data_IF_970408207007
#
_entry.id   IF_970408207007
#
_cell.length_a   1.000
_cell.length_b   1.000
_cell.length_c   1.000
_cell.angle_alpha   90.00
_cell.angle_beta   90.00
_cell.angle_gamma   90.00
#
_symmetry.space_group_name_H-M   'P 1'
#
loop_
_entity.id
_entity.type
_entity.pdbx_description
1 polymer ?
#
# COMPACT_ATOMS: atom_id res chain seq x y z
N UNK A 1 18.25 10.93 11.22
CA UNK A 1 18.82 12.49 11.65
C UNK A 1 20.46 11.81 11.74
N UNK A 2 21.40 12.29 10.86
CA UNK A 2 23.05 12.86 11.49
C UNK A 2 23.50 14.29 11.40
N UNK A 3 24.57 13.80 12.27
CA UNK A 3 25.53 14.98 12.59
C UNK A 3 26.69 14.62 12.32
N UNK A 4 27.25 15.10 10.81
CA UNK A 4 28.65 15.01 10.63
C UNK A 4 29.29 16.68 9.86
N UNK A 5 30.42 16.70 10.26
CA UNK A 5 31.50 17.61 9.77
C UNK A 5 30.84 18.74 10.10
N UNK A 6 30.06 19.07 11.31
CA UNK A 6 29.59 20.26 12.07
C UNK A 6 28.02 20.75 11.06
N UNK A 7 27.39 19.76 10.48
CA UNK A 7 26.19 19.85 9.72
C UNK A 7 25.16 18.68 9.97
N UNK A 8 24.26 19.61 10.57
CA UNK A 8 23.03 17.88 10.58
C UNK A 8 22.19 17.72 9.44
N UNK A 9 22.19 16.41 9.49
CA UNK A 9 21.15 15.99 7.97
C UNK A 9 20.24 15.54 8.64
N UNK A 10 18.85 15.69 8.21
CA UNK A 10 17.85 15.43 8.02
C UNK A 10 17.42 14.90 6.82
N UNK A 11 16.43 13.63 6.88
CA UNK A 11 15.88 12.63 6.02
C UNK A 11 13.76 12.95 6.57
N UNK A 12 13.37 13.36 5.83
CA UNK A 12 11.64 13.50 6.10
C UNK A 12 11.17 12.80 5.19
N UNK A 13 10.20 11.57 5.57
CA UNK A 13 9.40 11.20 4.90
C UNK A 13 8.03 11.32 4.66
N UNK A 14 7.91 12.27 3.91
CA UNK A 14 5.90 12.10 3.81
C UNK A 14 5.01 11.58 3.24
N UNK A 15 4.00 10.98 3.56
CA UNK A 15 2.84 9.97 2.94
C UNK A 15 1.92 11.18 2.70
N UNK A 16 1.49 11.02 1.56
CA UNK A 16 0.06 11.74 1.36
C UNK A 16 -0.55 11.14 0.56
N UNK A 17 -2.38 12.04 0.39
CA UNK A 17 -3.11 11.37 -0.49
C UNK A 17 -3.52 11.66 -1.68
N UNK A 18 -4.29 11.10 -2.24
CA UNK A 18 -4.46 11.82 -4.15
C UNK A 18 -4.85 13.19 -4.22
N UNK A 19 -5.62 13.46 -3.27
CA UNK A 19 -6.25 15.26 -2.89
C UNK A 19 -5.43 15.61 -2.45
N UNK A 20 -4.38 15.56 -2.09
CA UNK A 20 -3.25 16.31 -1.17
C UNK A 20 -2.84 17.53 -2.12
N UNK A 21 -2.83 19.35 -2.15
CA UNK A 21 -2.08 19.83 -2.57
C UNK A 21 -0.64 19.45 -2.30
N UNK A 22 0.29 19.09 -3.53
CA UNK A 22 1.57 18.82 -2.94
C UNK A 22 2.52 20.06 -3.18
N UNK A 23 2.22 20.79 -3.67
CA UNK A 23 3.13 21.80 -4.67
C UNK A 23 2.80 23.13 -2.57
N UNK A 24 1.47 23.17 -2.47
CA UNK A 24 1.29 23.87 -1.27
C UNK A 24 1.49 23.12 -0.44
N UNK A 25 1.92 21.77 -0.12
CA UNK A 25 2.63 21.33 1.16
C UNK A 25 4.14 21.61 1.04
N UNK A 26 4.79 21.33 0.09
CA UNK A 26 6.38 21.29 -0.32
C UNK A 26 6.68 23.06 0.28
N UNK A 27 5.74 23.97 -0.68
CA UNK A 27 5.61 25.32 0.06
C UNK A 27 5.88 25.93 1.11
N UNK A 28 4.81 25.39 2.26
CA UNK A 28 4.93 25.05 3.39
C UNK A 28 6.01 25.16 4.22
N UNK A 29 5.92 23.61 4.21
CA UNK A 29 7.50 23.34 4.78
C UNK A 29 8.67 23.83 4.49
N UNK A 30 9.01 24.16 3.34
CA UNK A 30 10.16 25.05 2.96
C UNK A 30 9.95 26.25 4.39
N UNK A 31 9.43 26.87 3.60
CA UNK A 31 9.00 28.39 5.06
C UNK A 31 9.40 27.94 5.80
N UNK A 32 8.38 26.91 6.75
CA UNK A 32 9.15 26.34 8.36
C UNK A 32 10.67 25.89 8.57
N UNK A 33 11.46 25.38 7.31
CA UNK A 33 12.90 24.38 7.00
C UNK A 33 13.93 25.75 7.40
N UNK A 34 13.27 26.96 6.30
CA UNK A 34 13.56 28.13 6.17
C UNK A 34 13.90 29.36 7.28
N UNK A 35 12.71 29.28 8.58
CA UNK A 35 12.90 30.09 9.48
C UNK A 35 13.91 29.01 10.30
N UNK A 36 14.65 28.28 10.47
CA UNK A 36 15.12 27.52 11.05
C UNK A 36 16.60 27.15 10.59
N UNK A 37 17.03 28.02 9.60
CA UNK A 37 18.25 27.89 8.82
C UNK A 37 18.36 26.41 8.18
N UNK A 38 17.18 25.36 7.88
CA UNK A 38 17.68 24.57 7.06
C UNK A 38 17.42 24.32 5.87
N UNK A 39 18.42 24.08 5.11
CA UNK A 39 18.52 24.39 2.99
C UNK A 39 18.14 23.02 2.53
N UNK A 40 16.67 22.80 1.95
CA UNK A 40 16.25 21.23 0.98
C UNK A 40 17.27 21.39 0.21
N UNK A 41 18.44 20.08 0.41
CA UNK A 41 19.40 19.59 -0.75
C UNK A 41 18.92 18.71 -1.69
N UNK A 42 17.66 18.19 -1.41
CA UNK A 42 16.68 17.35 -2.05
C UNK A 42 15.61 16.86 -2.31
N UNK A 43 14.73 17.14 -3.04
CA UNK A 43 13.70 16.72 -2.92
C UNK A 43 13.03 15.45 -3.87
N UNK A 44 12.36 14.22 -3.50
CA UNK A 44 12.36 13.47 -4.51
C UNK A 44 10.46 12.96 -4.00
N UNK A 45 9.85 13.14 -5.25
CA UNK A 45 8.48 13.00 -4.92
C UNK A 45 7.52 11.88 -5.93
N UNK A 46 7.10 10.85 -5.65
CA UNK A 46 6.34 9.47 -6.19
C UNK A 46 5.13 9.72 -5.73
N UNK A 47 4.03 10.18 -6.67
CA UNK A 47 2.30 10.74 -6.46
C UNK A 47 1.74 9.45 -5.94
N UNK A 48 0.94 9.90 -4.86
CA UNK A 48 0.19 8.73 -5.02
C UNK A 48 -0.48 7.65 -6.00
N UNK A 49 -0.75 6.57 -6.12
CA UNK A 49 -1.98 5.68 -7.21
C UNK A 49 -3.01 5.50 -6.14
N UNK A 50 -3.77 5.88 -7.10
CA UNK A 50 -5.38 5.18 -6.74
C UNK A 50 -6.43 4.90 -7.71
N UNK A 51 -7.21 3.83 -7.59
CA UNK A 51 -8.40 3.43 -8.52
C UNK A 51 -9.02 3.19 -7.85
N UNK A 52 -10.36 3.80 -8.90
CA UNK A 52 -11.97 4.21 -7.65
C UNK A 52 -12.51 2.39 -7.19
N UNK A 53 -12.68 2.67 -6.27
CA UNK A 53 -13.51 1.36 -6.20
C UNK A 53 -14.29 0.73 -6.53
N UNK A 54 -15.39 1.61 -6.82
CA UNK A 54 -16.35 1.66 -7.93
C UNK A 54 -16.18 0.71 -9.11
N UNK A 55 -14.96 0.81 -9.63
CA UNK A 55 -14.62 0.00 -10.98
C UNK A 55 -15.06 -1.20 -10.93
N UNK A 56 -15.43 -1.74 -11.84
CA UNK A 56 -16.39 -3.00 -11.92
C UNK A 56 -15.38 -4.41 -11.98
N UNK A 57 -14.22 -4.15 -12.06
CA UNK A 57 -13.09 -5.38 -12.02
C UNK A 57 -12.68 -5.06 -10.46
N UNK A 58 -12.41 -4.02 -10.02
CA UNK A 58 -12.52 -3.92 -8.58
C UNK A 58 -13.65 -4.37 -7.43
N UNK A 59 -14.60 -4.14 -8.02
CA UNK A 59 -15.60 -4.98 -7.13
C UNK A 59 -15.98 -6.47 -7.56
N UNK A 60 -15.41 -6.70 -8.53
CA UNK A 60 -15.46 -8.21 -8.97
C UNK A 60 -14.08 -9.19 -8.11
N UNK A 61 -13.30 -8.60 -7.95
CA UNK A 61 -12.00 -8.72 -7.09
C UNK A 61 -12.41 -8.93 -6.03
N UNK A 62 -13.21 -8.30 -5.47
CA UNK A 62 -13.65 -8.06 -3.89
C UNK A 62 -14.61 -9.14 -3.79
N UNK A 63 -15.30 -9.27 -4.64
CA UNK A 63 -16.64 -10.24 -4.65
C UNK A 63 -15.84 -11.81 -4.40
N UNK A 64 -14.83 -12.22 -4.93
CA UNK A 64 -14.10 -13.29 -4.96
C UNK A 64 -13.80 -13.31 -3.91
N UNK A 65 -12.65 -12.54 -3.58
CA UNK A 65 -11.99 -12.31 -1.92
C UNK A 65 -13.62 -13.13 -1.19
N UNK A 66 -14.23 -12.49 -1.22
CA UNK A 66 -15.40 -12.20 -0.09
C UNK A 66 -15.84 -14.07 0.02
N UNK A 67 -16.34 -14.43 -1.07
CA UNK A 67 -16.87 -15.47 -1.29
C UNK A 67 -16.05 -16.70 -1.07
N UNK A 68 -15.07 -16.56 -1.19
CA UNK A 68 -13.98 -17.51 -0.65
C UNK A 68 -13.35 -18.03 0.47
N UNK A 69 -13.78 -16.28 0.99
CA UNK A 69 -13.16 -16.25 3.15
C UNK A 69 -14.23 -16.09 3.64
N UNK A 70 -15.57 -15.99 3.23
CA UNK A 70 -17.09 -16.31 3.64
C UNK A 70 -17.01 -14.72 4.56
N UNK A 71 -16.77 -13.50 3.79
CA UNK A 71 -16.82 -12.04 4.32
C UNK A 71 -17.33 -11.34 3.74
N UNK A 72 -17.38 -9.90 4.26
CA UNK A 72 -18.07 -8.82 3.76
C UNK A 72 -16.95 -7.60 3.73
N UNK A 73 -15.85 -7.50 3.31
CA UNK A 73 -14.79 -6.71 3.05
C UNK A 73 -14.90 -5.75 2.49
N UNK A 74 -14.70 -4.51 2.21
CA UNK A 74 -14.22 -3.86 1.47
C UNK A 74 -12.89 -4.01 0.94
N UNK A 75 -12.67 -3.05 -0.27
CA UNK A 75 -11.21 -2.12 -0.77
C UNK A 75 -10.85 -1.62 0.47
N UNK A 76 -9.12 -1.51 0.55
CA UNK A 76 -8.43 -0.56 1.68
C UNK A 76 -7.40 0.19 1.27
N UNK A 77 -7.04 0.96 1.81
CA UNK A 77 -5.60 2.24 1.45
C UNK A 77 -4.66 1.85 2.15
N UNK A 78 -3.31 1.56 1.09
CA UNK A 78 -2.09 1.06 1.71
C UNK A 78 -1.48 2.48 2.12
N UNK A 79 -0.71 2.63 2.96
CA UNK A 79 -0.21 3.77 3.30
C UNK A 79 1.57 3.38 2.75
N UNK A 80 1.82 2.75 1.54
CA UNK A 80 2.89 2.07 1.48
C UNK A 80 2.57 1.96 -0.22
N UNK A 81 3.96 1.98 -1.29
CA UNK A 81 3.49 1.88 -2.64
C UNK A 81 4.05 0.64 -2.54
N UNK A 82 3.22 -0.48 -4.01
CA UNK A 82 3.54 -1.40 -4.29
C UNK A 82 4.01 -1.22 -5.90
N UNK A 83 4.03 -2.27 -6.95
CA UNK A 83 4.26 -2.28 -8.29
C UNK A 83 3.51 -1.59 -8.77
N UNK A 84 1.96 -1.83 -8.53
CA UNK A 84 0.67 -1.10 -8.82
C UNK A 84 1.16 0.08 -9.72
N UNK A 85 1.63 0.67 -8.72
CA UNK A 85 2.05 2.32 -8.68
C UNK A 85 2.41 2.60 -10.09
N UNK A 86 3.12 1.46 -10.71
CA UNK A 86 4.00 1.97 -12.02
C UNK A 86 3.43 1.17 -12.96
N UNK A 87 2.26 0.31 -13.19
CA UNK A 87 1.80 -0.44 -14.03
C UNK A 87 0.25 0.79 -14.14
N UNK A 88 0.11 1.35 -15.50
CA UNK A 88 -1.49 1.67 -16.21
C UNK A 88 -2.24 0.85 -15.92
N UNK A 89 -3.12 1.11 -15.21
CA UNK A 89 -4.44 0.39 -15.07
C UNK A 89 -4.24 -0.90 -14.38
N UNK A 90 -3.54 -0.97 -13.20
CA UNK A 90 -3.34 -1.65 -12.23
C UNK A 90 -4.08 -1.60 -10.75
N UNK A 91 -4.13 -2.93 -10.00
CA UNK A 91 -4.46 -2.70 -8.67
C UNK A 91 -3.45 -3.27 -7.78
N UNK A 92 -3.31 -3.20 -6.42
CA UNK A 92 -2.70 -3.79 -5.68
C UNK A 92 -3.62 -4.80 -4.82
N UNK A 93 -3.63 -6.48 -5.45
CA UNK A 93 -4.45 -7.31 -5.15
C UNK A 93 -3.95 -8.66 -4.37
N UNK A 94 -4.53 -9.34 -3.17
CA UNK A 94 -3.82 -9.84 -2.58
C UNK A 94 -4.93 -10.33 -1.04
N UNK A 95 -5.37 -11.84 -1.06
CA UNK A 95 -6.11 -12.19 0.14
C UNK A 95 -5.12 -11.93 1.49
N UNK A 96 -5.98 -10.65 2.51
CA UNK A 96 -5.45 -10.50 3.53
C UNK A 96 -6.13 -11.47 4.13
N UNK A 97 -5.76 -12.96 4.70
CA UNK A 97 -6.61 -13.56 5.45
C UNK A 97 -6.79 -12.96 7.09
N UNK A 98 -8.21 -12.81 7.35
CA UNK A 98 -8.39 -12.18 8.72
C UNK A 98 -8.31 -13.61 9.73
N UNK A 99 -7.26 -13.26 11.10
CA UNK A 99 -6.78 -13.69 12.27
C UNK A 99 -7.19 -13.42 12.91
N UNK A 100 -8.14 -14.12 14.15
CA UNK A 100 -8.89 -13.82 14.98
C UNK A 100 -7.33 -14.36 16.28
N UNK A 101 -6.43 -14.81 16.06
CA UNK A 101 -5.05 -15.43 17.16
C UNK A 101 -3.36 -15.33 15.87
N UNK A 102 -3.14 -14.50 16.22
CA UNK A 102 -1.81 -14.52 15.69
C UNK A 102 -0.74 -15.71 16.63
N UNK A 103 -0.27 -16.25 15.82
CA UNK A 103 0.94 -17.31 16.39
C UNK A 103 1.50 -17.04 17.71
N UNK A 104 2.26 -15.36 17.41
CA UNK A 104 3.63 -14.95 18.06
C UNK A 104 3.26 -13.67 18.40
N UNK A 105 1.35 -13.65 18.86
CA UNK A 105 1.12 -12.32 19.47
C UNK A 105 1.09 -11.48 18.79
N UNK A 106 1.28 -9.90 19.41
CA UNK A 106 1.27 -8.70 18.10
C UNK A 106 2.58 -7.75 17.88
N UNK A 107 4.20 -8.64 18.38
CA UNK A 107 5.25 -8.09 18.17
C UNK A 107 6.07 -9.03 16.93
N UNK A 108 5.35 -9.78 16.86
CA UNK A 108 6.27 -11.06 15.90
C UNK A 108 5.32 -11.31 14.94
N UNK A 109 6.15 -12.23 13.57
CA UNK A 109 5.39 -12.80 13.02
C UNK A 109 4.33 -12.53 11.75
N UNK A 110 3.86 -10.96 11.90
CA UNK A 110 3.55 -9.73 11.01
C UNK A 110 4.57 -9.22 9.99
N UNK A 111 3.56 -8.93 9.09
CA UNK A 111 4.54 -8.41 7.96
C UNK A 111 5.54 -7.46 8.23
N UNK A 112 7.33 -7.28 7.68
CA UNK A 112 8.02 -6.45 8.24
C UNK A 112 8.32 -6.56 9.66
N UNK A 113 7.62 -7.94 10.48
CA UNK A 113 8.51 -8.20 11.90
C UNK A 113 9.46 -9.37 11.80
N UNK A 114 9.96 -9.47 13.42
CA UNK A 114 10.77 -11.15 13.08
C UNK A 114 9.86 -11.93 13.35
N UNK A 115 10.57 -13.26 12.78
CA UNK A 115 9.65 -14.48 12.79
C UNK A 115 8.46 -14.17 11.54
N UNK A 116 8.11 -13.58 10.56
CA UNK A 116 7.90 -13.21 9.28
C UNK A 116 7.27 -14.37 9.17
N UNK A 117 5.95 -15.23 9.38
CA UNK A 117 5.42 -15.79 8.31
C UNK A 117 4.07 -15.96 7.80
N UNK A 118 3.83 -17.25 7.26
CA UNK A 118 2.54 -17.42 6.22
C UNK A 118 2.24 -18.97 6.68
N UNK A 119 0.71 -18.94 6.91
CA UNK A 119 -0.10 -20.40 6.65
C UNK A 119 0.11 -21.17 5.45
N UNK A 120 0.24 -22.31 6.21
CA UNK A 120 0.61 -23.16 4.44
C UNK A 120 -1.20 -22.93 3.76
N UNK A 121 -2.22 -23.55 4.97
CA UNK A 121 -3.46 -23.34 4.72
C UNK A 121 -4.09 -21.80 4.34
N UNK A 122 -3.53 -20.55 4.63
CA UNK A 122 -3.84 -19.21 3.76
C UNK A 122 -2.73 -19.47 2.24
N UNK A 123 -1.86 -19.93 2.09
CA UNK A 123 -0.78 -19.64 0.79
C UNK A 123 -2.18 -20.47 -0.25
N UNK A 124 -2.87 -21.56 0.49
CA UNK A 124 -3.53 -22.79 -0.20
C UNK A 124 -4.91 -21.58 -0.77
N UNK A 125 -5.76 -21.24 0.49
CA UNK A 125 -7.07 -20.44 -0.08
C UNK A 125 -6.12 -18.77 -1.04
N UNK A 126 -5.18 -18.59 -1.11
CA UNK A 126 -4.65 -17.64 -1.68
C UNK A 126 -4.62 -18.33 -3.00
N UNK A 127 -4.19 -19.38 -3.49
CA UNK A 127 -3.91 -19.69 -4.46
C UNK A 127 -5.24 -19.88 -5.51
N UNK A 128 -6.34 -20.25 -4.60
CA UNK A 128 -7.55 -20.73 -5.19
C UNK A 128 -8.12 -19.16 -5.94
N UNK A 129 -7.91 -18.24 -4.89
CA UNK A 129 -8.76 -16.80 -4.68
C UNK A 129 -8.00 -16.16 -6.02
N UNK A 130 -6.47 -16.60 -6.47
CA UNK A 130 -5.97 -15.81 -7.44
C UNK A 130 -5.88 -16.53 -8.78
N UNK A 131 -6.52 -17.75 -8.16
CA UNK A 131 -7.01 -18.38 -9.75
C UNK A 131 -8.47 -17.82 -10.67
N UNK A 132 -9.19 -18.18 -9.54
CA UNK A 132 -10.36 -17.68 -9.81
C UNK A 132 -10.22 -16.04 -10.31
N UNK A 133 -9.89 -15.15 -9.71
CA UNK A 133 -9.29 -13.62 -9.76
C UNK A 133 -9.00 -13.69 -11.63
N UNK A 134 -7.73 -14.50 -11.98
CA UNK A 134 -7.76 -14.56 -12.98
C UNK A 134 -8.37 -14.96 -13.91
N UNK A 135 -9.04 -16.05 -13.92
CA UNK A 135 -10.31 -16.17 -14.93
C UNK A 135 -11.11 -15.23 -15.44
N UNK A 136 -11.15 -14.53 -14.05
CA UNK A 136 -12.52 -13.22 -14.09
C UNK A 136 -11.65 -11.82 -15.02
N UNK A 137 -10.54 -11.92 -14.60
CA UNK A 137 -9.89 -11.07 -15.28
C UNK A 137 -9.65 -11.38 -16.91
N UNK A 138 -9.62 -12.39 -17.39
CA UNK A 138 -9.22 -12.88 -19.14
C UNK A 138 -10.60 -12.46 -19.24
N UNK A 139 -11.68 -13.42 -18.68
CA UNK A 139 -13.08 -12.82 -19.51
C UNK A 139 -13.07 -11.55 -19.53
N UNK A 140 -13.12 -10.56 -18.54
CA UNK A 140 -13.16 -9.30 -18.45
C UNK A 140 -12.53 -8.33 -19.70
N UNK A 141 -11.48 -8.88 -20.15
CA UNK A 141 -10.62 -7.98 -21.35
C UNK A 141 -11.32 -8.52 -22.84
N UNK A 142 -11.89 -9.98 -22.49
CA UNK A 142 -12.18 -10.78 -24.01
C UNK A 142 -13.92 -9.72 -24.38
N UNK A 143 -14.22 -9.41 -23.75
CA UNK A 143 -15.26 -8.53 -23.85
C UNK A 143 -14.97 -6.96 -24.54
#
# INVERSE_FOLDING_TARGET
AAYEQGVFHQNINIRYNVTADYDGMITTINKVLDRYGFVVKRTHNSSPFYMDKQEPIVQKLVEICNMHLGTNLDTFIMGGGTYSRKLKNAVGFGPGIPRAVKRYGTDRGGAHQPDEYVEIEDLKKAFVIYVDALKALDAWVAE
#
